data_IF_327583998887
#
_entry.id   IF_327583998887
#
_cell.length_a   1.000
_cell.length_b   1.000
_cell.length_c   1.000
_cell.angle_alpha   90.00
_cell.angle_beta   90.00
_cell.angle_gamma   90.00
#
_symmetry.space_group_name_H-M   'P 1'
#
loop_
_entity.id
_entity.type
_entity.pdbx_description
1 polymer ?
#
# COMPACT_ATOMS: atom_id res chain seq x y z
N UNK A 1 21.07 -10.53 -2.30
CA UNK A 1 20.80 -11.72 -0.93
C UNK A 1 21.72 -11.79 0.01
N UNK A 2 21.56 -11.39 1.62
CA UNK A 2 22.67 -12.02 2.81
C UNK A 2 22.00 -13.05 2.90
N UNK A 3 23.00 -14.01 3.31
CA UNK A 3 22.65 -15.44 4.31
C UNK A 3 21.96 -15.21 5.20
N UNK A 4 21.47 -13.77 6.13
CA UNK A 4 20.57 -13.99 7.36
C UNK A 4 19.07 -13.64 6.65
N UNK A 5 19.20 -13.10 5.17
CA UNK A 5 17.94 -13.35 4.63
C UNK A 5 17.30 -14.50 4.11
N UNK A 6 18.26 -15.14 3.50
CA UNK A 6 18.38 -16.69 2.82
C UNK A 6 17.57 -17.72 4.23
N UNK A 7 18.03 -17.98 5.75
CA UNK A 7 17.63 -18.16 6.78
C UNK A 7 16.51 -17.81 6.95
N UNK A 8 16.14 -16.88 7.08
CA UNK A 8 14.76 -16.09 7.41
C UNK A 8 13.29 -16.31 6.97
N UNK A 9 13.55 -16.68 5.39
CA UNK A 9 12.67 -17.28 4.50
C UNK A 9 12.50 -18.11 4.30
N UNK A 10 13.78 -19.05 4.54
CA UNK A 10 13.31 -20.91 4.32
C UNK A 10 12.53 -21.08 5.83
N UNK A 11 12.61 -20.39 7.09
CA UNK A 11 11.95 -20.28 8.09
C UNK A 11 10.87 -20.04 7.91
N UNK A 12 10.41 -18.73 7.46
CA UNK A 12 9.31 -18.00 6.86
C UNK A 12 8.33 -19.31 6.04
N UNK A 13 9.18 -19.98 5.32
CA UNK A 13 8.26 -20.99 3.99
C UNK A 13 7.99 -22.08 4.70
N UNK A 14 9.03 -22.38 6.11
CA UNK A 14 8.67 -23.81 7.18
C UNK A 14 7.15 -23.30 7.57
N UNK A 15 7.30 -22.38 8.54
CA UNK A 15 6.07 -21.87 9.02
C UNK A 15 4.89 -22.23 8.10
N UNK A 16 4.41 -21.89 6.96
CA UNK A 16 3.55 -21.94 6.24
C UNK A 16 2.93 -20.71 6.19
N UNK A 17 3.42 -19.42 6.22
CA UNK A 17 2.24 -18.63 6.84
C UNK A 17 1.59 -18.09 5.44
N UNK A 18 2.01 -18.15 4.16
CA UNK A 18 1.33 -17.85 2.98
C UNK A 18 -0.13 -18.91 2.79
N UNK A 19 -0.22 -19.86 3.37
CA UNK A 19 -1.02 -21.33 3.66
C UNK A 19 -2.49 -20.36 3.93
N UNK A 20 -2.61 -19.16 4.61
CA UNK A 20 -3.60 -18.28 5.02
C UNK A 20 -4.39 -18.20 3.90
N UNK A 21 -3.77 -17.51 2.91
CA UNK A 21 -4.07 -17.46 1.43
C UNK A 21 -4.92 -18.40 0.68
N UNK A 22 -4.76 -19.74 1.02
CA UNK A 22 -5.47 -20.21 0.26
C UNK A 22 -6.88 -20.91 0.80
N UNK A 23 -7.18 -20.21 2.10
CA UNK A 23 -8.45 -20.48 2.57
C UNK A 23 -9.55 -19.75 1.95
N UNK A 24 -10.85 -20.37 2.69
CA UNK A 24 -12.26 -19.86 1.90
C UNK A 24 -12.18 -17.78 2.44
N UNK A 25 -12.97 -17.18 1.46
CA UNK A 25 -13.58 -15.73 1.92
C UNK A 25 -13.88 -15.82 3.50
N UNK A 26 -14.54 -16.83 3.35
CA UNK A 26 -14.82 -16.22 5.19
C UNK A 26 -14.04 -16.86 6.19
N UNK A 27 -12.85 -17.80 6.40
CA UNK A 27 -11.93 -18.16 6.74
C UNK A 27 -10.97 -16.90 7.07
N UNK A 28 -10.51 -16.27 5.97
CA UNK A 28 -9.52 -15.17 5.50
C UNK A 28 -10.33 -14.15 6.45
N UNK A 29 -11.43 -13.47 6.24
CA UNK A 29 -12.41 -12.48 6.99
C UNK A 29 -12.01 -12.57 8.72
N UNK A 30 -12.46 -14.04 8.84
CA UNK A 30 -12.44 -14.77 10.49
C UNK A 30 -10.93 -14.11 10.90
N UNK A 31 -9.95 -14.87 10.00
CA UNK A 31 -8.52 -14.15 10.79
C UNK A 31 -8.15 -13.18 10.59
N UNK A 32 -8.31 -12.16 9.90
CA UNK A 32 -8.28 -11.09 9.68
C UNK A 32 -9.00 -10.62 10.98
N UNK A 33 -10.19 -10.38 11.41
CA UNK A 33 -10.79 -9.81 12.26
C UNK A 33 -10.14 -10.29 13.99
N UNK A 34 -9.87 -11.42 13.78
CA UNK A 34 -8.66 -11.96 14.95
C UNK A 34 -7.92 -11.35 15.47
N UNK A 35 -6.95 -10.83 14.00
CA UNK A 35 -5.61 -9.88 13.93
C UNK A 35 -6.12 -8.56 14.46
N UNK A 36 -6.42 -8.13 14.15
CA UNK A 36 -7.25 -6.42 14.23
C UNK A 36 -7.49 -6.58 15.98
N UNK A 37 -8.13 -7.44 16.25
CA UNK A 37 -8.34 -7.97 17.54
C UNK A 37 -7.34 -8.00 18.80
N UNK A 38 -5.85 -8.20 18.34
CA UNK A 38 -5.19 -8.94 19.16
C UNK A 38 -4.41 -7.73 19.50
N UNK A 39 -4.21 -6.57 18.60
CA UNK A 39 -3.66 -5.56 18.82
C UNK A 39 -4.26 -4.18 18.35
N UNK A 40 -4.82 -3.72 19.35
CA UNK A 40 -5.87 -2.55 19.52
C UNK A 40 -4.71 -1.10 19.30
N UNK A 41 -4.92 -0.48 18.46
CA UNK A 41 -4.27 1.01 18.74
C UNK A 41 -4.08 1.66 19.68
N UNK A 42 -3.27 1.87 20.45
CA UNK A 42 -3.04 2.48 21.93
C UNK A 42 -2.68 4.00 21.52
N UNK A 43 -3.48 4.92 21.51
CA UNK A 43 -3.39 6.20 21.50
C UNK A 43 -2.62 7.09 22.49
N UNK A 44 -2.35 6.44 23.67
CA UNK A 44 -1.94 7.11 24.45
C UNK A 44 -0.50 6.44 24.64
N UNK A 45 -0.01 5.70 24.33
CA UNK A 45 1.10 4.78 24.41
C UNK A 45 1.98 5.47 22.89
N UNK A 46 1.46 5.71 21.78
CA UNK A 46 1.70 6.46 20.78
C UNK A 46 1.86 8.16 21.16
N UNK A 47 0.88 8.50 22.05
CA UNK A 47 1.28 9.96 22.35
C UNK A 47 2.86 10.28 23.29
N UNK A 48 2.95 9.10 24.30
CA UNK A 48 3.91 9.38 25.37
C UNK A 48 5.51 8.58 24.42
N UNK A 49 5.32 7.65 22.95
CA UNK A 49 6.07 7.65 22.25
C UNK A 49 6.49 9.12 21.64
N UNK A 50 5.36 9.91 20.92
CA UNK A 50 5.84 11.23 19.97
C UNK A 50 6.52 12.01 21.26
N UNK A 51 5.89 12.37 22.78
CA UNK A 51 6.77 13.14 23.64
C UNK A 51 8.01 12.85 24.23
N UNK A 52 8.81 11.69 23.94
CA UNK A 52 9.77 11.01 24.49
C UNK A 52 10.83 11.49 22.69
N UNK A 53 10.03 11.28 22.09
CA UNK A 53 11.17 11.67 20.92
C UNK A 53 10.83 12.94 20.23
N UNK A 54 9.79 13.91 20.65
CA UNK A 54 10.16 15.32 20.43
C UNK A 54 9.26 15.60 18.97
N UNK A 55 8.65 14.83 19.03
CA UNK A 55 7.36 14.99 17.88
C UNK A 55 5.86 15.34 18.07
N UNK A 56 4.93 15.92 17.34
CA UNK A 56 4.08 16.33 17.45
C UNK A 56 3.25 15.12 16.68
N UNK A 57 2.09 14.59 17.56
CA UNK A 57 1.08 13.23 16.87
C UNK A 57 -0.54 14.24 17.18
N UNK A 58 -0.73 14.01 16.03
CA UNK A 58 -2.44 14.62 16.15
C UNK A 58 -3.20 13.41 15.53
N UNK A 59 -4.33 13.32 16.15
CA UNK A 59 -5.73 12.10 16.22
C UNK A 59 -6.65 12.80 15.75
N UNK A 60 -6.93 12.57 14.29
CA UNK A 60 -8.04 13.47 13.47
C UNK A 60 -8.79 12.41 13.09
N UNK A 61 -10.12 12.70 12.49
CA UNK A 61 -10.77 12.08 12.22
C UNK A 61 -10.68 12.79 10.68
N UNK A 62 -11.26 11.52 9.43
CA UNK A 62 -12.11 11.83 8.25
C UNK A 62 -12.78 11.26 8.04
N UNK A 63 -14.68 11.58 8.07
CA UNK A 63 -15.26 11.04 7.45
C UNK A 63 -16.29 9.47 8.53
N UNK A 64 -15.59 9.80 9.48
CA UNK A 64 -15.35 9.03 11.07
C UNK A 64 -14.45 7.85 11.02
N UNK A 65 -12.96 7.99 10.07
CA UNK A 65 -12.28 7.26 10.48
C UNK A 65 -10.76 7.69 10.98
N UNK A 66 -10.00 7.29 11.82
CA UNK A 66 -8.58 7.75 12.28
C UNK A 66 -7.69 7.87 11.39
N UNK A 67 -7.23 9.44 11.58
CA UNK A 67 -6.14 9.89 10.61
C UNK A 67 -5.10 10.23 11.77
N UNK A 68 -3.84 10.01 11.69
CA UNK A 68 -3.02 10.30 12.24
C UNK A 68 -2.05 11.20 11.84
N UNK A 69 -1.56 12.69 12.00
CA UNK A 69 -0.72 13.25 11.68
C UNK A 69 0.82 13.34 12.25
N UNK A 70 1.84 13.21 12.02
CA UNK A 70 2.97 13.24 12.79
C UNK A 70 3.83 14.29 12.26
N UNK A 71 4.27 15.25 12.62
CA UNK A 71 4.43 16.67 12.50
C UNK A 71 5.84 16.85 13.18
N UNK A 72 7.04 17.26 12.74
CA UNK A 72 8.34 17.51 13.44
C UNK A 72 8.18 18.52 14.43
N UNK A 73 7.53 19.96 13.63
CA UNK A 73 6.99 21.00 14.90
C UNK A 73 5.34 21.28 15.06
N UNK A 74 4.85 21.55 15.54
CA UNK A 74 3.49 22.22 15.91
C UNK A 74 3.16 22.52 14.30
N UNK A 75 3.46 23.65 13.50
CA UNK A 75 3.43 23.92 12.25
C UNK A 75 2.87 23.18 11.33
N UNK A 76 2.54 22.98 10.19
CA UNK A 76 2.90 22.16 8.99
C UNK A 76 4.05 22.76 8.38
N UNK A 77 4.57 21.16 7.98
CA UNK A 77 5.81 21.62 7.27
C UNK A 77 5.20 21.86 5.70
N UNK A 78 6.61 22.28 5.24
CA UNK A 78 5.86 22.86 3.67
C UNK A 78 5.38 21.78 2.62
N UNK A 79 5.58 20.10 2.79
CA UNK A 79 5.01 19.22 2.28
C UNK A 79 4.74 18.37 3.14
N UNK A 80 3.80 17.01 2.66
CA UNK A 80 3.37 15.68 3.49
C UNK A 80 3.52 14.66 2.78
N UNK A 81 3.52 13.61 2.94
CA UNK A 81 2.98 11.99 2.41
C UNK A 81 1.86 11.51 3.23
N UNK A 82 1.36 10.97 1.94
CA UNK A 82 0.12 10.24 2.44
C UNK A 82 0.39 8.84 2.38
N UNK A 83 0.27 8.26 3.52
CA UNK A 83 0.73 7.18 3.68
C UNK A 83 -0.36 6.07 3.87
N UNK A 84 -0.07 4.68 3.05
CA UNK A 84 -1.28 4.17 2.80
C UNK A 84 -0.76 2.48 3.48
N UNK A 85 -0.85 1.80 4.60
CA UNK A 85 -0.61 0.65 4.96
C UNK A 85 -1.09 -0.68 4.17
N UNK A 86 -0.51 -1.63 4.34
CA UNK A 86 -0.81 -3.00 3.19
C UNK A 86 -1.87 -3.42 4.43
N UNK A 87 -1.96 -5.24 4.35
CA UNK A 87 -2.87 -5.92 4.83
C UNK A 87 -4.44 -6.37 4.21
N UNK A 88 -3.88 -6.61 2.56
CA UNK A 88 -5.42 -6.71 1.88
C UNK A 88 -6.21 -5.87 2.08
N UNK A 89 -6.14 -4.79 2.32
CA UNK A 89 -7.36 -4.03 3.03
C UNK A 89 -8.14 -5.06 4.12
N UNK A 90 -7.87 -5.78 5.06
CA UNK A 90 -8.88 -6.42 5.68
C UNK A 90 -7.91 -6.37 7.08
N UNK A 91 -6.47 -5.79 7.37
CA UNK A 91 -6.17 -6.08 8.43
C UNK A 91 -5.72 -4.62 8.62
N UNK A 92 -5.58 -3.79 10.08
CA UNK A 92 -5.41 -2.98 10.44
C UNK A 92 -3.70 -3.00 10.49
N UNK A 93 -3.58 -1.51 10.52
CA UNK A 93 -1.96 -1.11 11.37
C UNK A 93 -0.93 -1.89 12.34
N UNK A 94 0.07 -2.53 11.70
CA UNK A 94 1.34 -3.25 12.46
C UNK A 94 2.00 -2.25 13.09
N UNK A 95 2.84 -2.24 13.64
CA UNK A 95 4.32 -2.00 14.70
C UNK A 95 5.31 -1.32 13.43
N UNK A 96 5.48 -2.13 12.26
CA UNK A 96 6.63 -1.34 11.31
C UNK A 96 5.62 -0.53 10.59
N UNK A 97 4.30 -0.74 10.09
CA UNK A 97 3.71 0.52 9.83
C UNK A 97 4.03 2.06 10.54
N UNK A 98 3.77 2.03 11.64
CA UNK A 98 4.08 2.89 12.64
C UNK A 98 5.50 3.55 12.72
N UNK A 99 6.58 2.24 12.95
CA UNK A 99 7.66 2.87 13.23
C UNK A 99 8.46 3.48 11.41
N UNK A 100 7.65 2.67 10.14
CA UNK A 100 8.15 3.53 9.07
C UNK A 100 7.32 5.34 9.05
N UNK A 101 6.49 5.45 9.28
CA UNK A 101 5.63 6.89 9.53
C UNK A 101 6.63 7.63 9.92
N UNK A 102 7.08 7.35 11.22
CA UNK A 102 8.12 8.41 12.29
C UNK A 102 9.00 8.53 11.53
N UNK A 103 9.73 7.17 11.09
CA UNK A 103 10.99 7.59 10.36
C UNK A 103 10.81 8.44 9.12
N UNK A 104 10.16 8.26 8.17
CA UNK A 104 9.82 9.20 7.27
C UNK A 104 9.74 11.01 7.62
N UNK A 105 9.03 10.91 8.61
CA UNK A 105 8.90 12.40 9.13
C UNK A 105 10.09 12.42 9.86
N UNK A 106 10.40 11.78 10.54
CA UNK A 106 11.97 12.13 11.25
C UNK A 106 13.30 12.75 9.82
N UNK A 107 13.19 11.91 8.72
CA UNK A 107 13.71 11.46 7.86
C UNK A 107 13.96 12.96 6.60
N UNK A 108 12.35 13.43 6.05
CA UNK A 108 12.42 14.12 5.51
C UNK A 108 11.83 15.25 5.88
N UNK A 109 11.39 15.75 7.32
CA UNK A 109 10.79 16.89 7.13
C UNK A 109 9.66 17.00 7.30
N UNK A 110 8.43 16.11 6.68
CA UNK A 110 7.33 16.20 5.71
C UNK A 110 6.25 15.65 7.13
N UNK A 111 5.27 16.28 7.17
CA UNK A 111 4.39 15.79 7.63
C UNK A 111 3.89 14.31 6.95
N UNK A 112 3.62 13.45 8.11
CA UNK A 112 2.94 12.08 7.42
C UNK A 112 1.36 12.12 7.57
N UNK A 113 0.48 11.79 7.00
CA UNK A 113 -0.98 11.45 7.21
C UNK A 113 -0.95 9.99 6.91
N UNK A 114 -0.92 9.64 7.84
CA UNK A 114 -1.27 7.81 8.56
C UNK A 114 -2.61 8.06 8.39
N UNK A 115 -3.57 7.43 7.44
CA UNK A 115 -4.85 7.08 7.64
C UNK A 115 -5.39 5.30 7.88
N UNK A 116 -6.32 5.24 8.88
CA UNK A 116 -6.73 4.41 9.23
C UNK A 116 -8.09 3.88 8.47
N UNK A 117 -8.03 3.79 6.62
CA UNK A 117 -8.69 3.69 6.01
C UNK A 117 -9.32 2.47 6.28
N UNK A 118 -11.16 2.69 5.97
CA UNK A 118 -12.15 1.56 6.48
C UNK A 118 -11.41 -0.27 5.83
N UNK A 119 -11.57 -0.99 6.43
CA UNK A 119 -11.31 -1.98 6.19
C UNK A 119 -12.33 -2.93 5.66
N UNK A 120 -12.26 -3.63 4.56
CA UNK A 120 -13.20 -4.36 3.53
C UNK A 120 -13.53 -5.63 4.79
N UNK A 121 -14.86 -5.98 4.58
CA UNK A 121 -15.81 -6.90 5.39
C UNK A 121 -16.69 -7.75 4.84
N UNK A 122 -17.64 -8.07 5.56
CA UNK A 122 -18.68 -9.13 4.60
C UNK A 122 -19.50 -7.87 4.05
N UNK A 123 -19.85 -6.64 4.71
CA UNK A 123 -20.84 -6.10 4.81
C UNK A 123 -20.23 -4.73 4.18
N UNK A 124 -18.78 -4.79 4.31
CA UNK A 124 -18.38 -3.24 3.64
C UNK A 124 -17.31 -3.80 2.50
N UNK A 125 -17.03 -3.48 1.16
CA UNK A 125 -16.42 -3.39 0.29
C UNK A 125 -15.38 -2.10 0.08
N UNK A 126 -14.86 -2.21 -0.84
CA UNK A 126 -13.05 -0.98 -1.06
C UNK A 126 -13.96 0.01 -1.53
N UNK A 127 -15.11 0.42 -2.01
CA UNK A 127 -16.04 2.15 -2.73
C UNK A 127 -15.31 2.76 -1.26
N UNK A 128 -16.07 2.24 0.03
CA UNK A 128 -15.82 2.86 1.25
C UNK A 128 -14.43 3.13 1.62
N UNK A 129 -13.15 2.35 1.17
CA UNK A 129 -12.30 2.84 1.43
C UNK A 129 -11.36 4.11 0.34
N UNK A 130 -11.81 3.51 -1.19
CA UNK A 130 -11.63 4.79 -1.82
C UNK A 130 -12.17 6.11 -1.72
N UNK A 131 -13.36 6.01 -1.22
CA UNK A 131 -14.18 7.38 -0.81
C UNK A 131 -13.40 8.56 0.22
N UNK A 132 -13.21 7.38 1.21
CA UNK A 132 -12.30 8.13 2.62
C UNK A 132 -10.84 8.72 2.40
N UNK A 133 -9.95 7.71 2.03
CA UNK A 133 -8.57 7.72 0.60
C UNK A 133 -8.37 9.13 0.23
N UNK A 134 -9.54 9.36 -0.54
CA UNK A 134 -10.18 10.89 -1.57
C UNK A 134 -10.14 12.00 -0.49
N UNK A 135 -11.03 12.13 0.14
CA UNK A 135 -11.09 12.92 1.34
C UNK A 135 -9.77 13.49 2.04
N UNK A 136 -9.30 12.15 2.58
CA UNK A 136 -8.16 12.37 3.06
C UNK A 136 -7.28 13.05 2.03
N UNK A 137 -6.74 13.03 1.01
CA UNK A 137 -6.19 13.51 -0.15
C UNK A 137 -6.53 14.64 -0.14
N UNK A 138 -8.16 15.03 -0.39
CA UNK A 138 -8.04 16.48 -0.58
C UNK A 138 -8.01 17.19 0.62
N UNK A 139 -8.09 16.81 1.93
CA UNK A 139 -8.03 17.59 3.37
C UNK A 139 -6.43 18.09 3.16
N UNK A 140 -5.62 17.32 2.69
CA UNK A 140 -3.93 17.46 2.32
C UNK A 140 -3.68 18.51 1.45
N UNK A 141 -4.78 18.79 0.29
CA UNK A 141 -4.45 19.44 -0.97
C UNK A 141 -5.12 21.28 -0.33
N UNK A 142 -5.91 20.91 0.39
CA UNK A 142 -6.37 21.97 1.48
C UNK A 142 -4.90 22.89 2.28
N UNK A 143 -4.05 22.30 2.62
CA UNK A 143 -3.12 22.30 3.58
C UNK A 143 -1.64 23.03 2.70
N UNK A 144 -1.09 21.47 1.98
CA UNK A 144 -0.17 21.50 1.10
C UNK A 144 -0.19 22.12 -0.38
N UNK A 145 0.70 22.55 -1.43
CA UNK A 145 0.57 22.34 -2.36
C UNK A 145 0.66 20.89 -3.33
N UNK A 146 0.18 20.66 -4.42
CA UNK A 146 -0.44 19.48 -4.53
C UNK A 146 1.60 18.58 -5.36
N UNK A 147 2.09 19.48 -5.40
CA UNK A 147 3.60 18.92 -6.00
C UNK A 147 4.50 18.68 -4.62
N UNK A 148 4.52 19.37 -3.53
CA UNK A 148 4.30 18.93 -2.27
C UNK A 148 4.09 17.44 -1.66
N UNK A 149 3.59 16.72 -2.25
CA UNK A 149 2.33 16.20 -1.46
C UNK A 149 3.02 15.09 -1.98
N UNK A 150 3.33 13.67 -1.45
CA UNK A 150 3.81 12.35 -1.99
C UNK A 150 3.15 11.28 -1.34
N UNK A 151 2.52 10.08 -2.33
CA UNK A 151 1.81 9.31 -1.88
C UNK A 151 2.84 7.94 -2.03
N UNK A 152 2.34 7.38 -0.64
CA UNK A 152 3.50 6.24 0.06
C UNK A 152 2.45 4.71 -0.02
N UNK A 153 2.70 3.68 -0.39
CA UNK A 153 1.84 3.01 -0.51
C UNK A 153 2.66 1.12 -0.52
N UNK A 154 2.04 0.51 0.54
CA UNK A 154 2.55 -1.11 0.46
C UNK A 154 1.32 -2.11 0.18
N UNK A 155 1.85 -3.26 -0.51
CA UNK A 155 0.81 -4.00 -0.77
C UNK A 155 -0.87 -3.39 -1.45
N UNK A 156 -2.11 -3.74 -0.76
CA UNK A 156 -3.02 -3.29 -0.74
C UNK A 156 -3.09 -1.85 -0.71
N UNK A 157 -1.83 -0.96 0.24
CA UNK A 157 -2.10 0.46 0.53
C UNK A 157 -1.43 1.04 -0.93
N UNK A 158 -0.52 0.26 -1.36
CA UNK A 158 -0.18 0.56 -2.74
C UNK A 158 -0.77 0.37 -4.04
N UNK A 159 -2.14 -0.28 -3.97
CA UNK A 159 -3.33 -0.56 -4.65
C UNK A 159 -3.85 1.26 -4.83
N UNK A 160 -4.23 1.45 -3.30
CA UNK A 160 -4.87 2.61 -2.87
C UNK A 160 -3.48 4.07 -3.40
N UNK A 161 -2.79 4.02 -3.21
CA UNK A 161 -1.60 4.94 -3.39
C UNK A 161 -1.87 5.59 -5.05
N UNK A 162 -2.47 4.43 -5.85
CA UNK A 162 -2.49 4.96 -7.58
C UNK A 162 -3.68 4.77 -7.65
N UNK A 163 -4.21 4.01 -7.24
CA UNK A 163 -6.12 3.55 -7.10
C UNK A 163 -6.95 5.38 -6.89
N UNK A 164 -6.52 5.82 -6.02
CA UNK A 164 -7.31 7.25 -5.59
C UNK A 164 -6.99 8.54 -6.49
N UNK A 165 -5.73 7.95 -7.38
CA UNK A 165 -6.04 9.11 -8.70
C UNK A 165 -6.34 8.93 -9.87
N UNK A 166 -6.34 7.12 -10.09
CA UNK A 166 -7.17 6.97 -10.98
C UNK A 166 -8.65 7.35 -11.17
N UNK A 167 -9.37 7.38 -9.59
CA UNK A 167 -10.74 7.69 -8.65
C UNK A 167 -10.94 9.25 -9.56
N UNK A 168 -9.84 10.22 -9.00
CA UNK A 168 -9.35 11.51 -9.40
C UNK A 168 -10.30 11.18 -10.64
N UNK A 169 -8.91 10.55 -11.59
CA UNK A 169 -9.21 10.55 -12.89
C UNK A 169 -10.37 10.38 -13.81
N UNK A 170 -11.10 9.40 -13.03
CA UNK A 170 -12.77 8.95 -13.47
C UNK A 170 -13.78 9.90 -13.28
N UNK A 171 -13.30 10.61 -11.45
CA UNK A 171 -14.24 12.07 -11.70
C UNK A 171 -13.72 12.87 -12.04
N UNK A 172 -13.15 13.04 -13.49
CA UNK A 172 -12.82 14.60 -14.26
C UNK A 172 -12.19 15.28 -13.41
N UNK A 173 -11.05 14.85 -12.65
CA UNK A 173 -10.03 15.34 -12.07
C UNK A 173 -10.12 16.61 -11.31
N UNK A 174 -11.39 16.70 -10.54
CA UNK A 174 -11.29 17.60 -9.51
C UNK A 174 -10.42 18.05 -8.03
N UNK A 175 -9.10 17.13 -8.54
CA UNK A 175 -8.23 17.37 -7.64
C UNK A 175 -6.65 17.33 -8.07
N UNK A 176 -6.06 18.02 -7.80
CA UNK A 176 -4.38 18.30 -8.41
C UNK A 176 -3.83 16.93 -8.28
N UNK A 177 -2.67 16.56 -9.08
CA UNK A 177 -2.35 15.28 -8.38
C UNK A 177 -1.09 15.68 -8.08
N UNK A 178 -0.30 14.54 -7.05
CA UNK A 178 0.32 14.55 -6.31
C UNK A 178 1.84 15.39 -7.01
N UNK A 179 3.00 15.62 -6.33
CA UNK A 179 4.67 15.68 -6.63
C UNK A 179 5.00 14.49 -7.05
N UNK A 180 4.43 13.35 -6.12
CA UNK A 180 5.16 11.80 -6.73
C UNK A 180 4.19 10.79 -5.77
N UNK A 181 4.04 9.47 -6.49
CA UNK A 181 3.57 8.49 -6.30
C UNK A 181 4.65 7.17 -6.03
N UNK A 182 4.77 6.25 -4.73
CA UNK A 182 6.00 5.13 -4.49
C UNK A 182 4.87 4.27 -4.11
N UNK A 183 4.84 3.11 -4.86
CA UNK A 183 3.72 2.07 -4.81
C UNK A 183 4.72 1.00 -4.35
N UNK A 184 4.93 0.07 -3.34
CA UNK A 184 5.51 -1.24 -3.10
C UNK A 184 4.79 -2.37 -2.91
N UNK A 185 5.51 -3.40 -3.33
CA UNK A 185 4.72 -4.41 -4.16
C UNK A 185 3.20 -4.82 -4.32
N UNK A 186 2.77 -3.92 -5.44
CA UNK A 186 1.70 -3.65 -5.68
C UNK A 186 0.96 -4.99 -6.64
N UNK A 187 -0.26 -5.47 -6.10
CA UNK A 187 -0.86 -6.18 -7.36
C UNK A 187 -2.23 -5.39 -7.68
N UNK A 188 -2.43 -6.38 -8.50
CA UNK A 188 -4.02 -5.88 -9.30
C UNK A 188 -4.87 -7.20 -8.60
N UNK A 189 -6.29 -7.08 -8.42
CA UNK A 189 -7.03 -8.21 -8.38
C UNK A 189 -8.55 -8.08 -10.07
N UNK A 190 -7.41 -8.90 -11.08
CA UNK A 190 -7.89 -8.98 -12.06
C UNK A 190 -9.23 -10.31 -12.00
N UNK A 191 -10.39 -9.44 -12.94
CA UNK A 191 -11.33 -11.26 -12.73
C UNK A 191 -10.74 -12.35 -13.91
N UNK A 192 -10.26 -13.63 -12.79
CA UNK A 192 -9.51 -14.09 -13.57
C UNK A 192 -10.18 -15.55 -14.21
N UNK A 193 -11.57 -15.09 -14.44
CA UNK A 193 -12.38 -16.35 -15.13
C UNK A 193 -12.52 -15.14 -16.51
N UNK A 194 -12.08 -13.98 -16.94
CA UNK A 194 -11.81 -13.66 -18.46
C UNK A 194 -10.83 -13.69 -18.99
N UNK A 195 -10.91 -14.11 -20.29
CA UNK A 195 -9.98 -14.14 -20.97
C UNK A 195 -8.46 -13.43 -20.91
N UNK A 196 -8.88 -12.47 -20.96
CA UNK A 196 -8.03 -11.16 -21.24
C UNK A 196 -6.86 -11.28 -20.37
N UNK A 197 -6.99 -11.78 -18.74
CA UNK A 197 -6.58 -11.51 -17.51
C UNK A 197 -6.00 -13.70 -17.27
N UNK A 198 -5.97 -14.06 -18.18
CA UNK A 198 -5.69 -15.43 -18.32
C UNK A 198 -3.81 -15.26 -18.01
N UNK A 199 -3.38 -14.52 -19.18
CA UNK A 199 -1.78 -14.61 -19.06
C UNK A 199 -1.06 -13.86 -17.91
N UNK A 200 -1.75 -13.31 -16.85
CA UNK A 200 -1.38 -12.70 -15.65
C UNK A 200 -1.77 -14.21 -14.80
N UNK A 201 -2.85 -14.68 -14.59
CA UNK A 201 -3.04 -15.30 -13.73
C UNK A 201 -1.86 -16.77 -13.89
N UNK A 202 -1.68 -17.11 -15.32
CA UNK A 202 -0.49 -18.50 -15.54
C UNK A 202 0.87 -16.95 -15.16
N UNK A 203 1.59 -16.37 -14.81
CA UNK A 203 2.59 -15.74 -14.72
C UNK A 203 2.35 -15.60 -13.15
N UNK A 204 1.41 -15.01 -12.49
CA UNK A 204 1.16 -15.76 -10.84
C UNK A 204 1.07 -16.79 -10.27
N UNK A 205 0.43 -17.45 -11.15
CA UNK A 205 0.91 -19.09 -10.70
C UNK A 205 2.69 -19.44 -10.62
N UNK A 206 3.05 -19.22 -11.98
CA UNK A 206 4.47 -19.45 -12.19
C UNK A 206 5.44 -19.09 -10.91
N UNK A 207 5.02 -17.65 -10.24
CA UNK A 207 6.36 -17.17 -9.31
C UNK A 207 5.57 -17.96 -7.85
N UNK A 208 4.65 -18.25 -7.93
CA UNK A 208 3.72 -18.87 -6.84
C UNK A 208 4.79 -19.62 -5.70
N UNK A 209 5.88 -20.50 -6.64
CA UNK A 209 6.77 -21.72 -5.79
C UNK A 209 7.98 -20.84 -4.92
N UNK A 210 7.84 -19.60 -5.38
CA UNK A 210 9.06 -18.92 -4.94
C UNK A 210 8.48 -17.57 -3.69
N UNK A 211 7.33 -17.26 -3.99
CA UNK A 211 6.66 -16.75 -3.10
C UNK A 211 6.63 -17.36 -1.72
N UNK A 212 7.25 -16.65 -0.68
CA UNK A 212 6.71 -17.29 0.74
C UNK A 212 5.73 -16.65 1.77
N UNK A 213 4.82 -15.68 0.96
CA UNK A 213 3.88 -14.56 1.68
C UNK A 213 2.90 -15.16 1.60
N UNK A 214 2.59 -14.73 -0.29
CA UNK A 214 1.21 -14.65 -0.99
C UNK A 214 1.15 -15.65 -1.72
N UNK A 215 0.25 -16.52 -1.45
CA UNK A 215 -0.77 -17.32 -2.82
C UNK A 215 -1.65 -16.52 -3.50
N UNK A 216 -1.11 -17.17 -4.85
CA UNK A 216 -1.87 -16.52 -6.25
C UNK A 216 -3.84 -16.81 -6.28
N UNK A 217 -3.88 -17.46 -5.50
CA UNK A 217 -5.35 -18.05 -5.08
C UNK A 217 -6.19 -17.15 -4.39
N UNK A 218 -5.38 -15.92 -3.45
CA UNK A 218 -5.76 -14.95 -2.77
C UNK A 218 -6.39 -13.72 -3.30
N UNK A 219 -5.34 -13.80 -4.60
CA UNK A 219 -5.92 -12.90 -5.85
C UNK A 219 -7.73 -12.94 -6.16
N UNK A 220 -8.21 -14.00 -6.43
CA UNK A 220 -9.28 -14.14 -6.26
C UNK A 220 -10.08 -14.27 -5.60
N UNK A 221 -9.68 -14.75 -4.35
CA UNK A 221 -10.77 -14.21 -3.07
C UNK A 221 -10.42 -12.77 -1.77
N UNK A 222 -9.54 -12.23 -2.87
CA UNK A 222 -9.36 -10.62 -2.59
C UNK A 222 -10.74 -10.22 -3.22
N UNK A 223 -10.48 -9.89 -4.63
CA UNK A 223 -11.60 -9.45 -5.43
C UNK A 223 -12.99 -9.38 -4.81
N UNK A 224 -13.23 -10.87 -5.11
CA UNK A 224 -14.73 -10.81 -3.90
C UNK A 224 -15.15 -10.30 -2.92
N UNK A 225 -14.14 -10.18 -2.17
CA UNK A 225 -13.63 -9.28 -0.58
C UNK A 225 -13.79 -8.01 -1.39
N UNK A 226 -13.26 -7.48 -1.85
CA UNK A 226 -13.06 -6.29 -2.49
C UNK A 226 -14.49 -5.34 -2.95
N UNK A 227 -14.82 -6.07 -4.37
CA UNK A 227 -15.91 -5.87 -4.66
C UNK A 227 -17.48 -6.20 -4.17
N UNK A 228 -17.73 -6.70 -3.19
CA UNK A 228 -18.70 -7.38 -1.77
C UNK A 228 -19.62 -7.93 -3.18
N UNK A 229 -20.99 -7.00 -2.94
CA UNK A 229 -22.11 -6.96 -4.18
C UNK A 229 -22.16 -6.37 -4.61
N UNK A 230 -21.18 -5.17 -5.03
CA UNK A 230 -21.22 -4.36 -5.77
C UNK A 230 -20.84 -4.66 -7.37
N UNK A 231 -21.37 -3.96 -8.01
CA UNK A 231 -20.95 -3.35 -9.42
C UNK A 231 -19.67 -2.63 -9.57
N UNK A 232 -18.53 -2.61 -9.24
CA UNK A 232 -17.57 -1.68 -8.90
C UNK A 232 -16.93 -1.55 -10.38
N UNK A 233 -16.05 -0.04 -10.58
CA UNK A 233 -15.74 0.15 -11.41
C UNK A 233 -14.29 -0.54 -11.19
N UNK A 234 -13.83 -1.14 -12.66
CA UNK A 234 -12.81 -2.02 -12.74
C UNK A 234 -11.39 -1.64 -12.04
N UNK A 235 -10.88 -0.22 -12.30
CA UNK A 235 -9.84 0.62 -11.90
C UNK A 235 -10.19 0.86 -10.18
N UNK A 236 -11.32 0.16 -9.40
CA UNK A 236 -10.79 0.18 -7.94
C UNK A 236 -10.49 -1.22 -8.07
N UNK A 237 -10.36 -2.21 -9.30
CA UNK A 237 -10.10 -3.82 -8.16
C UNK A 237 -8.51 -3.99 -8.79
N UNK A 238 -8.80 -3.84 -10.55
CA UNK A 238 -7.69 -3.77 -11.05
C UNK A 238 -6.93 -2.40 -11.68
N UNK A 239 -6.36 -2.24 -11.15
CA UNK A 239 -5.49 -0.77 -10.97
C UNK A 239 -4.85 -0.35 -12.52
N UNK A 240 -4.26 -1.42 -13.26
CA UNK A 240 -3.51 -1.67 -14.91
C UNK A 240 -4.91 -0.77 -15.68
N UNK A 241 -6.20 -0.84 -15.17
CA UNK A 241 -7.41 -0.99 -16.15
C UNK A 241 -7.82 0.89 -15.91
N UNK A 242 -7.39 1.68 -15.35
CA UNK A 242 -7.28 2.93 -15.02
C UNK A 242 -6.95 3.83 -16.19
N UNK A 243 -7.22 4.92 -16.39
CA UNK A 243 -6.78 6.18 -16.82
C UNK A 243 -5.64 6.78 -15.73
N UNK A 244 -4.55 6.60 -16.38
CA UNK A 244 -3.18 7.35 -15.92
C UNK A 244 -2.74 8.32 -16.43
N UNK A 245 -3.78 9.37 -17.46
CA UNK A 245 -3.40 10.88 -17.83
C UNK A 245 -2.95 11.56 -16.27
N UNK A 246 -1.93 12.31 -16.61
CA UNK A 246 -1.30 13.47 -15.97
C UNK A 246 -0.70 12.98 -14.53
N UNK A 247 -0.65 11.15 -15.17
CA UNK A 247 0.30 10.93 -13.90
C UNK A 247 1.82 11.63 -13.33
N UNK A 248 2.22 12.24 -11.79
CA UNK A 248 3.40 12.44 -11.79
C UNK A 248 4.06 11.13 -11.69
N UNK A 249 5.44 11.68 -11.99
CA UNK A 249 6.58 10.38 -12.05
C UNK A 249 6.50 9.52 -10.63
N UNK A 250 6.15 7.96 -11.27
CA UNK A 250 5.73 7.33 -10.49
C UNK A 250 6.51 5.88 -10.14
N UNK A 251 7.17 5.70 -8.85
CA UNK A 251 8.24 4.50 -8.66
C UNK A 251 7.28 2.87 -8.12
N UNK A 252 7.64 1.81 -8.61
CA UNK A 252 6.96 0.69 -8.64
C UNK A 252 8.27 -0.18 -7.77
N UNK A 253 8.42 -0.59 -6.96
CA UNK A 253 9.08 -1.32 -6.10
C UNK A 253 8.47 -3.24 -6.17
N UNK A 254 9.08 -4.01 -6.56
CA UNK A 254 8.41 -5.49 -6.29
C UNK A 254 9.98 -6.45 -5.86
N UNK A 255 9.64 -7.25 -4.84
CA UNK A 255 10.85 -8.18 -4.84
C UNK A 255 11.02 -8.87 -5.86
N UNK A 256 11.85 -10.04 -6.49
CA UNK A 256 11.55 -10.67 -7.58
C UNK A 256 11.17 -12.35 -7.25
N UNK A 257 11.22 -12.59 -5.70
CA UNK A 257 10.29 -13.77 -5.17
C UNK A 257 8.88 -13.73 -4.93
N UNK A 258 8.30 -12.20 -5.02
CA UNK A 258 6.70 -11.97 -4.98
C UNK A 258 6.32 -12.48 -6.19
N UNK A 259 4.78 -12.89 -6.17
CA UNK A 259 3.81 -13.26 -7.32
C UNK A 259 3.58 -12.10 -7.71
N UNK A 260 3.24 -11.04 -7.06
CA UNK A 260 2.56 -9.97 -7.53
C UNK A 260 3.51 -9.20 -8.62
N UNK A 261 4.65 -9.43 -8.52
CA UNK A 261 5.93 -9.33 -9.37
C UNK A 261 5.28 -9.21 -10.76
N UNK A 262 4.52 -10.58 -11.09
CA UNK A 262 3.57 -10.70 -12.34
C UNK A 262 3.24 -8.96 -12.76
N UNK A 263 2.49 -8.22 -12.05
CA UNK A 263 1.81 -7.04 -12.35
C UNK A 263 2.90 -6.36 -12.78
N UNK A 264 4.15 -6.36 -12.68
CA UNK A 264 5.43 -5.20 -13.43
C UNK A 264 5.04 -4.91 -14.83
N UNK A 265 5.23 -5.38 -15.67
CA UNK A 265 4.74 -5.54 -16.97
C UNK A 265 3.39 -4.92 -17.03
N UNK A 266 2.39 -4.65 -16.43
CA UNK A 266 1.48 -4.23 -16.59
C UNK A 266 0.85 -2.96 -16.44
N UNK A 267 1.99 -2.80 -15.14
CA UNK A 267 1.89 -1.59 -15.15
C UNK A 267 2.82 -0.47 -16.24
N UNK A 268 3.89 -1.26 -16.32
CA UNK A 268 4.86 -0.58 -17.31
C UNK A 268 4.11 0.08 -18.60
N UNK A 269 3.25 -1.18 -19.37
CA UNK A 269 2.40 -0.80 -20.19
C UNK A 269 1.08 0.56 -19.97
N UNK A 270 0.39 0.32 -18.60
CA UNK A 270 -0.08 1.17 -18.35
C UNK A 270 0.26 2.67 -18.41
N UNK A 271 1.07 2.85 -17.86
CA UNK A 271 2.24 3.73 -17.76
C UNK A 271 2.53 4.10 -19.19
N UNK A 272 3.00 3.30 -20.41
CA UNK A 272 3.79 3.56 -21.32
C UNK A 272 2.58 4.74 -22.45
N UNK A 273 1.50 3.54 -22.11
CA UNK A 273 0.09 4.10 -22.88
C UNK A 273 -0.05 5.38 -22.80
N UNK A 274 0.42 5.82 -21.65
CA UNK A 274 -0.80 7.26 -20.99
C UNK A 274 0.80 8.40 -20.93
N UNK A 275 2.33 7.80 -21.29
CA UNK A 275 3.45 8.78 -21.21
C UNK A 275 3.49 9.01 -20.56
N UNK A 276 3.39 8.36 -19.49
CA UNK A 276 3.74 8.96 -17.50
C UNK A 276 5.22 8.26 -17.42
N UNK A 277 5.92 9.01 -16.86
CA UNK A 277 7.58 8.88 -16.48
C UNK A 277 7.12 7.82 -15.03
N UNK A 278 7.72 6.81 -15.09
CA UNK A 278 7.98 5.79 -14.06
C UNK A 278 9.46 4.95 -13.74
N UNK A 279 9.71 4.63 -12.76
CA UNK A 279 10.39 3.58 -12.43
C UNK A 279 10.14 2.09 -11.99
N UNK A 280 10.77 1.18 -12.63
CA UNK A 280 10.43 -0.43 -12.01
C UNK A 280 11.50 -0.92 -11.20
N UNK A 281 11.45 -1.20 -9.81
CA UNK A 281 12.98 -1.18 -8.96
C UNK A 281 12.62 -2.93 -8.16
N UNK A 282 13.63 -3.44 -8.43
CA UNK A 282 13.34 -4.95 -8.55
C UNK A 282 14.07 -5.76 -7.13
N UNK A 283 14.16 -6.00 -6.18
CA UNK A 283 14.55 -6.54 -5.35
C UNK A 283 14.75 -7.57 -5.78
N UNK A 284 16.08 -8.74 -5.99
CA UNK A 284 16.80 -9.38 -6.19
C UNK A 284 16.31 -10.83 -5.46
N UNK A 285 15.73 -11.82 -5.68
CA UNK A 285 15.37 -12.86 -4.18
C UNK A 285 14.64 -12.38 -3.08
N UNK A 286 14.10 -11.36 -3.42
CA UNK A 286 13.68 -10.44 -2.22
C UNK A 286 11.94 -10.82 -2.02
N UNK A 287 11.11 -10.77 -1.14
CA UNK A 287 9.80 -11.17 -0.70
C UNK A 287 8.63 -9.87 -0.81
N UNK A 288 7.74 -10.17 -0.56
CA UNK A 288 6.48 -9.52 -0.85
C UNK A 288 6.89 -8.21 0.45
N UNK A 289 6.56 -6.81 0.62
CA UNK A 289 6.86 -6.07 0.87
C UNK A 289 8.23 -5.96 1.75
N UNK A 290 9.56 -6.17 1.63
CA UNK A 290 10.67 -6.46 1.63
C UNK A 290 11.14 -5.23 2.45
N UNK A 291 10.63 -3.59 1.48
CA UNK A 291 11.22 -2.69 2.23
C UNK A 291 10.74 -2.09 3.83
N UNK A 292 9.84 -2.96 4.33
CA UNK A 292 9.31 -3.00 5.75
C UNK A 292 10.49 -3.86 6.66
N UNK A 293 11.06 -4.63 5.79
CA UNK A 293 11.99 -5.95 7.09
C UNK A 293 13.24 -4.83 7.26
N UNK A 294 13.39 -4.09 7.96
CA UNK A 294 14.51 -3.25 8.45
C UNK A 294 15.34 -3.65 8.61
N UNK A 295 15.39 -5.27 9.69
CA UNK A 295 16.20 -6.00 10.52
C UNK A 295 17.07 -6.51 9.75
N UNK A 296 16.57 -6.61 8.19
CA UNK A 296 17.45 -6.81 6.64
C UNK A 296 18.35 -5.69 5.90
N UNK A 297 19.60 -6.16 5.90
CA UNK A 297 20.17 -5.14 5.17
C UNK A 297 19.48 -4.55 4.16
N UNK A 298 18.84 -5.73 2.99
CA UNK A 298 18.59 -5.48 2.01
C UNK A 298 17.04 -4.12 2.23
N UNK A 299 16.18 -4.65 2.98
CA UNK A 299 14.91 -4.15 3.13
C UNK A 299 15.65 -2.52 4.08
N UNK A 300 16.68 -2.34 4.80
CA UNK A 300 17.07 -0.64 5.08
C UNK A 300 17.45 -0.44 4.04
N UNK A 301 18.60 -0.76 3.17
CA UNK A 301 18.80 0.30 1.90
C UNK A 301 17.55 0.37 1.12
N UNK A 302 16.48 -0.30 0.71
CA UNK A 302 15.36 0.21 0.02
C UNK A 302 14.82 0.62 0.55
N UNK A 303 14.70 1.05 2.19
CA UNK A 303 13.45 1.79 2.99
C UNK A 303 14.21 3.24 2.94
N UNK A 304 15.41 3.35 3.13
CA UNK A 304 16.57 4.47 2.86
C UNK A 304 16.62 5.08 1.70
N UNK A 305 16.50 4.29 1.03
CA UNK A 305 16.09 4.54 -0.55
C UNK A 305 14.90 5.71 -0.74
N UNK A 306 13.79 4.93 -0.18
CA UNK A 306 12.00 5.18 -0.71
C UNK A 306 12.15 6.54 0.29
N UNK A 307 12.68 6.63 1.23
CA UNK A 307 12.62 8.25 2.25
C UNK A 307 13.43 8.93 1.68
N UNK A 308 14.48 9.05 1.07
CA UNK A 308 15.39 9.65 0.15
C UNK A 308 14.58 10.44 -1.24
N UNK A 309 14.19 9.87 -1.61
CA UNK A 309 12.77 9.87 -3.08
C UNK A 309 11.54 11.20 -2.09
N UNK A 310 11.26 10.50 -1.12
CA UNK A 310 9.96 11.40 -0.14
C UNK A 310 10.53 12.83 0.12
N UNK A 311 11.95 12.90 -0.14
CA UNK A 311 12.87 14.41 0.01
C UNK A 311 12.62 15.62 -0.79
N UNK A 312 11.86 15.18 -1.86
CA UNK A 312 11.26 15.90 -2.81
C UNK A 312 10.91 17.60 -3.09
#
# INVERSE_FOLDING_TARGET
MTLTYKTASNIVRLLGVKNIFKKSKDEILEYAKKQNAKSPFDMDKAKRRACRKKYFLFDREVMGHRLLTYQKNESPAQGAILYLLGGGMITGPDRLDFSLAERIMEKTGKDVYFLFYPLCTADQNVKRTYEVCFETYKLMTDTYKSEKIGALGFSSGACLALGIFLHNNALGRPLPMPGKIISVSRGGLPDIHLEKNKAIWGKLQALSPQDIMIDPTYVKTAREIAQGQEDLPEYMLDGCSGDFSAFPKTYFYFGESECLYAFAEYFQQAMDQYNVPYEIIVGEGMCHCYPLLRFFREGREVQDEIIDLLKF
#
